data_IF_273773495662
#
_entry.id   IF_273773495662
#
_cell.length_a   1.000
_cell.length_b   1.000
_cell.length_c   1.000
_cell.angle_alpha   90.00
_cell.angle_beta   90.00
_cell.angle_gamma   90.00
#
_symmetry.space_group_name_H-M   'P 1'
#
loop_
_entity.id
_entity.type
_entity.pdbx_description
1 polymer ?
#
# COMPACT_ATOMS: atom_id res chain seq x y z
N UNK A 1 -11.20 -16.88 1.60
CA UNK A 1 -9.71 -16.27 1.29
C UNK A 1 -10.10 -14.98 1.89
N UNK A 2 -8.90 -14.14 2.40
CA UNK A 2 -9.32 -13.07 3.32
C UNK A 2 -9.03 -11.99 2.59
N UNK A 3 -9.39 -10.63 2.58
CA UNK A 3 -9.16 -9.26 1.71
C UNK A 3 -8.40 -8.45 2.49
N UNK A 4 -7.22 -8.21 2.36
CA UNK A 4 -6.26 -7.55 3.66
C UNK A 4 -5.97 -5.94 2.84
N UNK A 5 -6.56 -4.88 3.53
CA UNK A 5 -6.05 -3.70 2.99
C UNK A 5 -5.60 -3.08 3.99
N UNK A 6 -4.23 -3.05 3.41
CA UNK A 6 -3.07 -1.67 4.46
C UNK A 6 -3.59 -0.68 4.70
N UNK A 7 -3.76 0.67 5.80
CA UNK A 7 -4.24 1.71 5.67
C UNK A 7 -2.37 2.42 6.63
N UNK A 8 -1.61 3.21 6.04
CA UNK A 8 -0.82 3.97 6.00
C UNK A 8 -1.10 4.95 6.29
N UNK A 9 -1.38 5.90 7.63
CA UNK A 9 -1.32 6.62 8.68
C UNK A 9 -0.09 7.83 8.24
N UNK A 10 -0.19 8.59 7.07
CA UNK A 10 1.07 9.58 7.43
C UNK A 10 1.23 10.84 8.50
N UNK A 11 2.51 10.92 8.68
CA UNK A 11 2.46 12.10 9.76
C UNK A 11 2.85 13.78 9.00
N UNK A 12 2.29 14.17 9.65
CA UNK A 12 2.31 15.51 9.34
C UNK A 12 3.54 16.14 8.68
N UNK A 13 4.78 15.46 9.18
CA UNK A 13 5.98 15.71 9.33
C UNK A 13 7.04 15.43 7.99
N UNK A 14 6.40 14.21 7.31
CA UNK A 14 6.66 13.52 6.25
C UNK A 14 5.82 13.96 4.52
N UNK A 15 6.58 14.03 3.73
CA UNK A 15 5.82 14.54 2.38
C UNK A 15 5.38 13.71 1.80
N UNK A 16 4.21 13.90 1.53
CA UNK A 16 3.13 12.95 1.20
C UNK A 16 3.94 12.22 -0.21
N UNK A 17 4.45 13.47 -1.31
CA UNK A 17 5.24 13.41 -2.55
C UNK A 17 6.27 12.06 -2.23
N UNK A 18 6.75 12.60 -1.57
CA UNK A 18 7.80 11.28 -1.19
C UNK A 18 7.49 10.00 -0.44
N UNK A 19 6.71 10.21 0.03
CA UNK A 19 5.90 8.97 0.42
C UNK A 19 5.56 8.17 -0.90
N UNK A 20 4.87 8.72 -1.83
CA UNK A 20 4.48 8.19 -2.98
C UNK A 20 5.76 7.80 -3.59
N UNK A 21 6.68 8.51 -3.57
CA UNK A 21 7.87 7.62 -4.46
C UNK A 21 8.22 6.67 -3.79
N UNK A 22 8.63 6.48 -2.60
CA UNK A 22 8.82 5.18 -1.79
C UNK A 22 7.85 3.76 -2.13
N UNK A 23 6.66 4.43 -2.14
CA UNK A 23 5.90 3.40 -2.85
C UNK A 23 6.28 3.02 -4.23
N UNK A 24 6.56 4.04 -5.41
CA UNK A 24 6.83 3.38 -6.28
C UNK A 24 8.43 2.49 -6.81
N UNK A 25 9.00 2.91 -5.52
CA UNK A 25 10.61 2.21 -5.53
C UNK A 25 9.96 0.71 -5.40
N UNK A 26 9.01 0.51 -4.44
CA UNK A 26 8.73 -1.18 -3.72
C UNK A 26 7.88 -1.41 -4.91
N UNK A 27 7.33 -0.80 -5.24
CA UNK A 27 6.30 -1.66 -7.11
C UNK A 27 7.47 -2.19 -7.81
N UNK A 28 8.75 -0.79 -8.59
CA UNK A 28 9.91 -1.68 -9.01
C UNK A 28 10.53 -2.40 -8.68
N UNK A 29 10.63 -3.16 -7.29
CA UNK A 29 11.26 -4.10 -6.69
C UNK A 29 10.66 -5.04 -6.85
N UNK A 30 9.28 -5.33 -6.46
CA UNK A 30 8.54 -6.24 -6.48
C UNK A 30 8.43 -6.42 -8.32
N UNK A 31 8.28 -5.57 -9.09
CA UNK A 31 8.27 -6.25 -10.64
C UNK A 31 8.98 -6.61 -11.24
N UNK A 32 10.58 -6.60 -10.94
CA UNK A 32 11.63 -7.32 -10.82
C UNK A 32 11.42 -8.39 -10.89
N UNK A 33 10.70 -9.13 -9.56
CA UNK A 33 10.71 -10.33 -9.25
C UNK A 33 9.47 -10.79 -9.92
N UNK A 34 8.01 -10.23 -10.24
CA UNK A 34 6.97 -10.89 -11.10
C UNK A 34 6.58 -10.40 -12.47
N UNK A 35 7.12 -9.45 -12.77
CA UNK A 35 6.77 -9.08 -13.91
C UNK A 35 5.93 -8.25 -13.93
N UNK A 36 5.66 -6.60 -14.96
CA UNK A 36 5.03 -6.03 -14.91
C UNK A 36 3.32 -5.80 -15.13
N UNK A 37 2.92 -7.17 -16.31
CA UNK A 37 2.14 -7.63 -16.24
C UNK A 37 1.41 -7.75 -14.33
N UNK A 38 2.12 -8.56 -13.71
CA UNK A 38 1.43 -9.22 -12.48
C UNK A 38 1.57 -8.11 -11.59
N UNK A 39 1.85 -6.89 -11.22
CA UNK A 39 2.02 -5.88 -10.70
C UNK A 39 0.48 -5.68 -11.04
N UNK A 40 0.61 -4.91 -12.19
CA UNK A 40 -0.46 -4.50 -12.90
C UNK A 40 -1.79 -4.57 -12.46
N UNK A 41 -2.26 -5.90 -12.48
CA UNK A 41 -3.41 -7.03 -12.28
C UNK A 41 -3.74 -7.14 -11.05
N UNK A 42 -2.47 -7.55 -10.13
CA UNK A 42 -2.63 -8.10 -8.81
C UNK A 42 -2.77 -6.86 -7.68
N UNK A 43 -1.79 -5.67 -8.03
CA UNK A 43 -1.98 -4.56 -6.89
C UNK A 43 -2.47 -3.46 -7.53
N UNK A 44 -2.88 -2.98 -6.16
CA UNK A 44 -3.82 -1.39 -6.15
C UNK A 44 -3.56 -0.59 -4.91
N UNK A 45 -3.76 0.68 -5.20
CA UNK A 45 -3.37 1.59 -3.95
C UNK A 45 -4.17 2.66 -4.32
N UNK A 46 -4.21 3.51 -3.49
CA UNK A 46 -5.32 4.54 -3.63
C UNK A 46 -4.23 5.44 -2.28
N UNK A 47 -4.64 6.98 -2.50
CA UNK A 47 -3.73 8.17 -1.71
C UNK A 47 -5.30 9.23 -1.66
N UNK A 48 -4.97 9.40 -0.30
CA UNK A 48 -6.73 10.10 0.60
C UNK A 48 -5.50 11.19 0.78
N UNK A 49 -5.42 12.49 0.29
CA UNK A 49 -4.69 13.54 0.41
C UNK A 49 -5.11 14.14 1.24
N UNK A 50 -6.31 14.31 1.40
CA UNK A 50 -6.64 15.48 2.79
C UNK A 50 -6.58 14.74 4.45
N UNK A 51 -6.81 13.62 4.48
CA UNK A 51 -6.41 12.49 5.30
C UNK A 51 -4.71 12.12 5.58
N UNK A 52 -4.35 12.11 4.73
CA UNK A 52 -2.92 11.59 4.52
C UNK A 52 -2.75 10.51 4.88
N UNK A 53 -3.71 9.60 3.78
CA UNK A 53 -3.75 8.24 4.37
C UNK A 53 -3.32 7.36 2.92
N UNK A 54 -2.40 6.65 2.68
CA UNK A 54 -2.16 5.86 1.49
C UNK A 54 -2.78 4.38 2.15
N UNK A 55 -3.64 4.24 0.89
CA UNK A 55 -4.39 2.32 1.02
C UNK A 55 -3.81 1.81 -0.02
N UNK A 56 -3.14 0.68 0.50
CA UNK A 56 -2.71 -0.16 -0.25
C UNK A 56 -3.08 -1.54 -0.48
N UNK A 57 -3.82 -2.45 -1.08
CA UNK A 57 -4.38 -3.55 -1.20
C UNK A 57 -3.11 -5.17 -0.83
N UNK A 58 -3.19 -5.56 -0.17
CA UNK A 58 -2.75 -6.54 0.20
C UNK A 58 -2.50 -7.92 0.36
N UNK A 59 -3.84 -7.89 -0.44
CA UNK A 59 -5.04 -8.97 -0.15
C UNK A 59 -4.65 -10.10 -1.36
N UNK A 60 -3.32 -10.50 -2.04
CA UNK A 60 -2.50 -11.29 -2.92
C UNK A 60 -1.14 -11.29 -2.53
N UNK A 61 -0.53 -12.49 -3.29
CA UNK A 61 0.87 -12.70 -3.03
C UNK A 61 1.88 -11.29 -3.64
N UNK A 62 1.69 -10.81 -4.77
CA UNK A 62 1.92 -9.97 -5.08
C UNK A 62 1.63 -8.33 -4.60
N UNK A 63 0.30 -8.00 -4.05
CA UNK A 63 0.19 -7.07 -3.36
C UNK A 63 1.11 -6.83 -1.95
N UNK A 64 1.00 -8.49 -1.30
CA UNK A 64 1.65 -8.19 0.02
C UNK A 64 3.17 -8.39 -0.09
N UNK A 65 3.98 -8.83 -0.79
CA UNK A 65 5.25 -8.36 -1.10
C UNK A 65 5.74 -6.71 -1.80
N UNK A 66 4.44 -6.04 -1.99
CA UNK A 66 4.60 -4.90 -2.42
C UNK A 66 4.51 -3.90 -0.72
N UNK A 67 3.76 -3.91 -0.19
CA UNK A 67 3.40 -3.76 1.40
C UNK A 67 4.85 -3.72 1.93
N UNK A 68 4.86 -5.06 2.04
CA UNK A 68 6.09 -5.50 2.87
C UNK A 68 7.64 -4.46 2.42
N UNK A 69 8.19 -4.63 1.38
CA UNK A 69 8.98 -4.09 0.75
C UNK A 69 8.71 -2.36 1.29
N UNK A 70 7.34 -1.86 0.43
CA UNK A 70 7.06 -0.44 0.92
C UNK A 70 7.17 0.00 2.51
N UNK A 71 7.02 -1.22 3.35
CA UNK A 71 7.06 -0.91 4.59
C UNK A 71 8.61 -0.76 5.31
N UNK A 72 9.12 -1.72 4.85
CA UNK A 72 10.55 -1.36 5.66
C UNK A 72 11.33 -0.13 4.23
N UNK A 73 11.01 0.27 3.88
CA UNK A 73 11.13 1.54 2.81
C UNK A 73 10.93 2.59 3.39
N UNK A 74 9.68 2.60 4.05
CA UNK A 74 9.26 3.62 5.18
C UNK A 74 10.11 4.18 6.27
N UNK A 75 9.84 2.82 6.97
CA UNK A 75 11.07 2.64 7.98
C UNK A 75 12.52 3.51 8.40
N UNK A 76 13.02 2.77 7.02
CA UNK A 76 14.29 3.13 6.50
C UNK A 76 14.58 4.69 5.98
N UNK A 77 13.88 5.50 5.61
CA UNK A 77 13.65 6.54 4.59
C UNK A 77 13.09 7.71 5.38
N UNK A 78 11.93 7.18 6.49
CA UNK A 78 11.40 8.18 7.55
C UNK A 78 11.55 8.02 8.68
N UNK A 79 11.67 6.68 9.15
CA UNK A 79 11.39 6.12 10.58
C UNK A 79 9.96 6.03 10.89
N UNK A 80 10.15 5.16 11.93
CA UNK A 80 9.18 4.65 12.43
C UNK A 80 8.21 5.35 13.02
N UNK A 81 8.42 6.11 13.74
CA UNK A 81 7.47 7.38 13.78
C UNK A 81 6.64 8.53 12.88
N UNK A 82 6.88 8.25 12.11
CA UNK A 82 6.54 8.82 10.52
C UNK A 82 5.00 8.37 10.10
N UNK A 83 4.94 7.61 10.69
CA UNK A 83 3.50 6.73 9.97
C UNK A 83 3.24 5.55 11.20
N UNK A 84 1.59 5.44 10.77
CA UNK A 84 0.98 4.02 11.56
C UNK A 84 0.62 3.51 10.24
N UNK A 85 0.85 2.14 10.77
CA UNK A 85 -0.18 1.10 9.74
C UNK A 85 -1.21 0.56 10.71
N UNK A 86 -2.21 0.53 9.55
CA UNK A 86 -3.77 0.15 10.15
C UNK A 86 -3.55 -1.00 9.26
N UNK A 87 -4.38 -2.15 9.73
CA UNK A 87 -4.51 -3.29 8.84
C UNK A 87 -6.09 -3.96 9.00
N UNK A 88 -6.42 -3.84 7.72
CA UNK A 88 -7.93 -4.62 8.07
C UNK A 88 -8.42 -5.46 7.05
N UNK A 89 -9.47 -6.92 7.25
CA UNK A 89 -10.14 -7.01 5.95
C UNK A 89 -11.27 -6.02 5.40
N UNK A 90 -11.39 -6.01 3.98
CA UNK A 90 -12.39 -5.41 3.81
C UNK A 90 -13.83 -5.78 3.83
N UNK A 91 -14.74 -5.27 3.95
CA UNK A 91 -15.64 -5.69 4.61
C UNK A 91 -16.64 -6.49 3.76
N UNK A 92 -17.32 -7.08 3.77
CA UNK A 92 -18.01 -8.37 2.64
C UNK A 92 -18.91 -7.27 1.77
N UNK A 93 -19.40 -6.32 2.58
CA UNK A 93 -20.89 -5.59 1.56
C UNK A 93 -19.82 -4.50 0.59
N UNK A 94 -18.83 -4.27 1.15
CA UNK A 94 -18.16 -2.95 0.70
C UNK A 94 -17.62 -3.92 -1.19
N UNK A 95 -17.33 -5.08 -1.21
CA UNK A 95 -17.04 -6.24 -2.07
C UNK A 95 -18.62 -6.16 -2.82
N UNK A 96 -19.52 -6.37 -2.32
CA UNK A 96 -20.49 -6.71 -3.54
C UNK A 96 -20.79 -4.92 -3.85
N UNK A 97 -20.85 -4.15 -3.29
CA UNK A 97 -21.25 -3.13 -4.01
C UNK A 97 -19.77 -2.61 -4.87
N UNK A 98 -18.62 -2.59 -4.63
CA UNK A 98 -17.87 -3.05 -5.88
C UNK A 98 -18.21 -3.99 -7.27
N UNK A 99 -18.68 -4.91 -7.01
CA UNK A 99 -19.06 -5.74 -7.86
C UNK A 99 -20.63 -5.43 -8.61
N UNK A 100 -21.14 -4.58 -7.74
CA UNK A 100 -22.91 -4.01 -8.49
C UNK A 100 -22.54 -2.69 -9.16
#
# INVERSE_FOLDING_TARGET
MQTNVFRFHIDPGACLEEVEMTLHLAIFAVEGLVGQARIRLDFSYFIDEPRRVLIADGSNEVGSAVVRVFTNLMVREFGEDAFRVERAPVPRHHAHRSAA
#
